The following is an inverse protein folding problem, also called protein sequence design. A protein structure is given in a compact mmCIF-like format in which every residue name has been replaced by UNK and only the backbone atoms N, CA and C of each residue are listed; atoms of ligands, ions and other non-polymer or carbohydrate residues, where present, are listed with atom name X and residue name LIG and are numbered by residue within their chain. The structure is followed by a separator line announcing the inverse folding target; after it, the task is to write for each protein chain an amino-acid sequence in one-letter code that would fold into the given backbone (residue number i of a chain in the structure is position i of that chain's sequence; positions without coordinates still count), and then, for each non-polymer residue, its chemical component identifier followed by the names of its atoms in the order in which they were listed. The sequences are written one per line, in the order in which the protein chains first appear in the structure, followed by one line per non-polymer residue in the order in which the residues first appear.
data_IF_924487479187
#
_entry.id   IF_924487479187
#
_cell.length_a   1.000
_cell.length_b   1.000
_cell.length_c   1.000
_cell.angle_alpha   90.00
_cell.angle_beta   90.00
_cell.angle_gamma   90.00
#
_symmetry.space_group_name_H-M   'P 1'
#
loop_
_entity.id
_entity.type
_entity.pdbx_description
1 polymer ?
#
# COMPACT_ATOMS: atom_id res chain seq x y z
N UNK A 1 -14.71 17.34 -1.55
CA UNK A 1 -13.96 16.69 -1.01
C UNK A 1 -12.84 16.15 -2.16
N UNK A 2 -11.74 15.91 -1.52
CA UNK A 2 -10.42 16.07 -3.05
C UNK A 2 -10.95 14.03 -3.05
N UNK A 3 -11.08 13.84 -4.61
CA UNK A 3 -10.84 12.78 -5.31
C UNK A 3 -10.27 11.41 -5.06
N UNK A 4 -10.41 10.49 -4.42
CA UNK A 4 -8.84 9.37 -4.28
C UNK A 4 -9.25 9.01 -5.94
N UNK A 5 -7.92 8.78 -5.68
CA UNK A 5 -7.43 7.99 -7.27
C UNK A 5 -6.61 6.80 -7.40
N UNK A 6 -6.20 6.65 -5.94
CA UNK A 6 -5.63 5.18 -5.19
C UNK A 6 -6.51 4.78 -4.32
N UNK A 7 -7.06 3.40 -4.32
CA UNK A 7 -7.50 3.01 -3.29
C UNK A 7 -6.93 1.62 -2.48
N UNK A 8 -6.59 1.42 -1.84
CA UNK A 8 -6.03 -0.18 -1.28
C UNK A 8 -6.63 -0.42 0.08
N UNK A 9 -7.71 -1.30 0.40
CA UNK A 9 -7.96 -1.92 1.33
C UNK A 9 -7.96 -3.41 1.81
N UNK A 10 -6.98 -3.30 2.89
CA UNK A 10 -6.66 -4.85 3.83
C UNK A 10 -5.81 -5.86 2.74
N UNK A 11 -5.01 -5.11 1.92
CA UNK A 11 -4.77 -6.03 1.22
C UNK A 11 -3.12 -6.76 1.50
N UNK A 12 -3.30 -8.14 1.43
CA UNK A 12 -2.21 -9.13 1.70
C UNK A 12 -1.80 -9.53 0.67
N UNK A 13 -0.20 -9.74 0.53
CA UNK A 13 0.17 -10.57 -0.64
C UNK A 13 1.37 -11.20 0.03
N UNK A 14 1.55 -12.65 -0.35
CA UNK A 14 2.12 -13.60 -0.50
C UNK A 14 3.11 -14.45 -1.30
N UNK A 15 3.82 -14.33 -1.30
CA UNK A 15 5.12 -15.63 -2.36
C UNK A 15 5.15 -16.73 -1.65
N UNK A 16 4.18 -18.18 -2.19
CA UNK A 16 4.08 -19.50 -0.93
C UNK A 16 4.25 -18.73 0.18
N UNK A 17 4.98 -19.62 0.93
CA UNK A 17 5.08 -19.18 2.41
C UNK A 17 4.87 -17.57 3.15
N UNK A 18 5.97 -16.63 2.34
CA UNK A 18 6.11 -15.50 2.46
C UNK A 18 4.91 -14.33 2.26
N UNK A 19 5.38 -14.09 3.44
CA UNK A 19 3.98 -12.39 3.29
C UNK A 19 4.84 -11.19 3.39
N UNK A 20 4.77 -10.76 2.32
CA UNK A 20 5.34 -10.14 1.90
C UNK A 20 4.72 -8.11 2.63
N UNK A 21 3.50 -8.17 2.13
CA UNK A 21 2.70 -7.45 3.09
C UNK A 21 1.54 -7.75 3.62
N UNK A 22 0.85 -7.71 5.19
CA UNK A 22 0.02 -8.15 5.47
C UNK A 22 -1.01 -7.20 5.75
N UNK A 23 -2.65 -7.11 5.16
CA UNK A 23 -3.54 -6.05 5.41
C UNK A 23 -3.31 -4.60 5.58
N UNK A 24 -2.64 -4.40 4.30
CA UNK A 24 -2.38 -2.61 4.62
C UNK A 24 -2.98 -2.08 3.82
N UNK A 25 -3.77 -0.66 4.08
CA UNK A 25 -4.76 -0.32 3.93
C UNK A 25 -4.26 1.17 3.42
N UNK A 26 -4.62 1.93 2.54
CA UNK A 26 -4.09 3.30 2.27
C UNK A 26 -5.10 3.76 1.06
N UNK A 27 -5.06 5.05 0.87
CA UNK A 27 -5.10 5.98 -0.37
C UNK A 27 -4.66 6.80 -0.71
N UNK A 28 -4.68 7.39 -1.67
CA UNK A 28 -3.87 8.35 -2.81
C UNK A 28 -4.67 9.40 -3.23
N UNK A 29 -4.98 10.86 -2.85
CA UNK A 29 -5.68 11.24 -3.48
C UNK A 29 -5.17 11.96 -4.88
N UNK A 30 -6.21 12.79 -5.29
CA UNK A 30 -5.56 13.78 -6.64
C UNK A 30 -4.70 14.61 -6.86
N UNK A 31 -3.78 14.83 -6.82
CA UNK A 31 -2.25 15.66 -6.66
C UNK A 31 -1.62 15.68 -5.73
N UNK A 32 -1.88 14.70 -4.96
CA UNK A 32 -0.94 13.96 -4.04
C UNK A 32 -0.01 13.11 -3.82
N UNK A 33 1.34 13.66 -3.19
CA UNK A 33 2.75 13.05 -3.45
C UNK A 33 2.87 11.96 -2.60
N UNK A 34 2.69 10.79 -2.77
CA UNK A 34 2.92 9.73 -2.23
C UNK A 34 3.96 8.81 -2.39
N UNK A 35 4.83 8.73 -1.42
CA UNK A 35 5.75 7.61 -0.90
C UNK A 35 6.18 7.15 0.00
N UNK A 36 6.53 5.51 -0.53
CA UNK A 36 6.58 4.63 0.61
C UNK A 36 8.00 4.69 1.16
N UNK A 37 8.34 4.33 2.37
CA UNK A 37 9.92 4.46 2.81
C UNK A 37 9.99 3.00 3.78
N UNK A 38 10.72 2.08 3.62
CA UNK A 38 11.26 1.16 4.94
C UNK A 38 12.67 0.66 4.23
N UNK A 39 12.80 -0.39 5.06
CA UNK A 39 14.06 -1.28 5.17
C UNK A 39 14.06 -1.93 3.86
N UNK A 40 15.33 -2.90 3.36
CA UNK A 40 15.21 -3.73 2.15
C UNK A 40 14.28 -4.68 2.45
N UNK A 41 13.43 -5.15 1.31
CA UNK A 41 12.46 -6.05 1.38
C UNK A 41 11.31 -6.01 2.94
N UNK A 42 10.72 -4.53 2.69
CA UNK A 42 9.61 -4.19 3.84
C UNK A 42 8.87 -4.71 3.19
N UNK A 43 8.47 -4.64 1.77
CA UNK A 43 7.25 -4.96 0.96
C UNK A 43 7.48 -6.07 0.03
#
# INVERSE_FOLDING_TARGET
MSKKVIEVFNLTKKFGNFTAVDRISFDVKEGEIFGFLGANGAG
#
